data_IF_894309339822
#
_entry.id   IF_894309339822
#
_cell.length_a   1.000
_cell.length_b   1.000
_cell.length_c   1.000
_cell.angle_alpha   90.00
_cell.angle_beta   90.00
_cell.angle_gamma   90.00
#
_symmetry.space_group_name_H-M   'P 1'
#
loop_
_entity.id
_entity.type
_entity.pdbx_description
1 polymer ?
#
# COMPACT_ATOMS: atom_id res chain seq x y z
N UNK A 1 -13.99 -13.05 15.03
CA UNK A 1 -13.22 -12.14 14.12
C UNK A 1 -12.27 -11.46 14.41
N UNK A 2 -10.88 -11.30 13.49
CA UNK A 2 -9.91 -10.84 13.95
C UNK A 2 -10.33 -9.32 13.90
N UNK A 3 -10.13 -8.63 14.34
CA UNK A 3 -10.45 -7.25 14.48
C UNK A 3 -9.11 -6.07 14.18
N UNK A 4 -7.72 -6.96 13.69
CA UNK A 4 -7.19 -6.16 13.36
C UNK A 4 -6.32 -7.27 11.94
N UNK A 5 -5.63 -7.21 11.35
CA UNK A 5 -5.11 -7.93 10.34
C UNK A 5 -3.83 -7.03 9.76
N UNK A 6 -2.52 -7.69 9.66
CA UNK A 6 -1.13 -7.33 9.28
C UNK A 6 -0.91 -7.61 7.87
N UNK A 7 -0.81 -7.22 6.65
CA UNK A 7 0.05 -7.11 5.58
C UNK A 7 1.23 -7.04 5.66
N UNK A 8 2.21 -7.63 5.63
CA UNK A 8 3.82 -7.38 5.55
C UNK A 8 4.04 -7.19 3.54
N UNK A 9 5.12 -6.13 3.53
CA UNK A 9 5.84 -6.03 2.45
C UNK A 9 6.80 -5.90 2.57
N UNK A 10 7.75 -7.22 1.92
CA UNK A 10 9.48 -6.65 2.00
C UNK A 10 9.93 -6.07 0.94
N UNK A 11 10.39 -5.10 1.25
CA UNK A 11 11.29 -3.84 -0.10
C UNK A 11 11.95 -4.34 -0.56
N UNK A 12 12.72 -4.18 -1.80
CA UNK A 12 14.52 -4.66 -1.99
C UNK A 12 14.39 -3.25 -2.97
N UNK A 13 15.48 -3.16 -3.06
CA UNK A 13 16.01 -1.83 -4.69
C UNK A 13 14.84 -2.31 -5.67
N UNK A 14 13.67 -2.92 -6.48
CA UNK A 14 13.05 -2.89 -7.31
C UNK A 14 11.56 -3.05 -6.48
N UNK A 15 11.71 -2.90 -5.22
CA UNK A 15 10.24 -2.54 -4.82
C UNK A 15 9.52 -1.50 -5.29
N UNK A 16 7.71 -1.57 -5.76
CA UNK A 16 7.25 -0.35 -6.62
C UNK A 16 5.97 0.17 -6.04
N UNK A 17 5.07 1.27 -6.51
CA UNK A 17 3.63 1.11 -5.92
C UNK A 17 3.01 0.14 -6.48
N UNK A 18 3.45 -0.25 -7.22
CA UNK A 18 2.39 -1.42 -7.97
C UNK A 18 2.42 -2.70 -7.16
N UNK A 19 3.45 -3.45 -6.74
CA UNK A 19 3.88 -3.97 -5.20
C UNK A 19 2.91 -4.27 -4.38
N UNK A 20 2.41 -2.86 -3.78
CA UNK A 20 1.91 -2.62 -2.39
C UNK A 20 0.38 -2.63 -2.90
N UNK A 21 -0.22 -1.93 -4.16
CA UNK A 21 -1.25 -2.35 -4.47
C UNK A 21 -1.75 -3.61 -4.83
N UNK A 22 -0.62 -4.36 -5.82
CA UNK A 22 -0.91 -5.53 -5.55
C UNK A 22 -1.31 -6.46 -4.37
N UNK A 23 -0.42 -6.38 -3.67
CA UNK A 23 -0.69 -6.50 -1.74
C UNK A 23 -2.33 -6.35 -1.36
N UNK A 24 -2.50 -4.91 -1.64
CA UNK A 24 -3.63 -4.63 -1.10
C UNK A 24 -4.93 -5.45 -2.23
N UNK A 25 -5.02 -5.35 -3.13
CA UNK A 25 -5.90 -6.35 -4.08
C UNK A 25 -5.46 -7.53 -3.35
N UNK A 26 -4.76 -8.03 -3.00
CA UNK A 26 -5.06 -9.50 -2.65
C UNK A 26 -5.91 -9.53 -1.26
N UNK A 27 -5.58 -8.30 -0.01
CA UNK A 27 -6.16 -8.18 1.06
C UNK A 27 -7.21 -7.45 1.53
N UNK A 28 -7.63 -6.38 0.44
CA UNK A 28 -8.78 -5.85 0.20
C UNK A 28 -9.97 -6.30 -0.66
N UNK A 29 -10.91 -6.18 -0.99
CA UNK A 29 -12.30 -6.16 -2.02
C UNK A 29 -11.88 -4.69 -2.12
N UNK A 30 -12.37 -4.56 -3.47
CA UNK A 30 -12.95 -3.37 -4.69
C UNK A 30 -14.22 -2.68 -4.58
N UNK A 31 -14.67 -2.06 -4.29
CA UNK A 31 -16.20 -1.48 -3.87
C UNK A 31 -16.13 -0.16 -4.66
N UNK A 32 -17.12 0.07 -5.22
CA UNK A 32 -17.33 0.63 -6.12
C UNK A 32 -18.73 1.62 -5.03
N UNK A 33 -18.48 3.14 -5.22
CA UNK A 33 -19.38 4.07 -4.46
C UNK A 33 -19.97 5.42 -5.04
N UNK A 34 -20.56 6.13 -4.69
CA UNK A 34 -21.13 7.45 -5.59
C UNK A 34 -19.58 8.19 -5.22
N UNK A 35 -18.90 7.95 -4.58
CA UNK A 35 -17.56 8.63 -4.07
C UNK A 35 -16.24 7.99 -5.06
N UNK A 36 -16.53 6.78 -5.67
CA UNK A 36 -15.63 6.45 -6.65
C UNK A 36 -15.51 5.22 -6.24
N UNK A 37 -13.90 4.78 -6.87
CA UNK A 37 -13.98 2.93 -6.40
C UNK A 37 -12.82 3.39 -5.26
N UNK A 38 -13.30 2.01 -4.27
CA UNK A 38 -12.21 2.27 -2.84
C UNK A 38 -11.81 0.48 -1.91
N UNK A 39 -10.80 0.54 -2.25
CA UNK A 39 -10.11 -0.78 -0.90
C UNK A 39 -10.86 -0.77 0.28
N UNK A 40 -11.39 -1.60 0.67
CA UNK A 40 -12.25 -2.67 2.06
C UNK A 40 -11.34 -3.68 2.28
N UNK A 41 -10.40 -3.67 3.43
CA UNK A 41 -10.35 -5.04 4.18
C UNK A 41 -11.30 -6.47 4.03
N UNK A 42 -10.90 -7.14 3.59
CA UNK A 42 -11.76 -8.64 3.43
C UNK A 42 -12.44 -9.31 4.69
N UNK A 43 -11.74 -9.58 4.97
CA UNK A 43 -11.85 -10.12 6.13
C UNK A 43 -11.65 -10.01 7.93
N UNK A 44 -11.44 -8.60 7.86
CA UNK A 44 -11.22 -7.80 9.29
C UNK A 44 -11.31 -6.15 9.36
N UNK A 45 -11.88 -5.48 10.55
CA UNK A 45 -11.86 -4.38 10.96
C UNK A 45 -10.83 -3.55 10.30
N UNK A 46 -9.63 -3.52 10.88
CA UNK A 46 -8.66 -2.89 10.30
C UNK A 46 -7.37 -3.51 9.88
N UNK A 47 -7.15 -3.19 8.48
CA UNK A 47 -5.59 -3.66 7.93
C UNK A 47 -4.49 -2.43 8.20
N UNK A 48 -3.43 -3.37 9.01
CA UNK A 48 -2.28 -2.34 8.94
C UNK A 48 -1.59 -2.98 8.03
N UNK A 49 -0.76 -2.32 7.20
CA UNK A 49 0.44 -2.34 6.42
C UNK A 49 1.56 -2.14 6.81
N UNK A 50 1.93 -2.86 6.27
CA UNK A 50 3.72 -3.29 7.07
C UNK A 50 4.71 -3.47 6.32
N UNK A 51 5.48 -2.00 6.21
CA UNK A 51 6.22 -2.30 4.94
C UNK A 51 8.30 -2.34 5.37
N UNK A 52 8.66 -3.39 5.03
CA UNK A 52 10.25 -3.56 5.49
C UNK A 52 11.00 -3.06 5.02
N UNK A 53 11.72 -3.03 5.30
CA UNK A 53 13.11 -2.27 4.72
C UNK A 53 13.03 -0.83 3.88
N UNK A 54 11.67 0.15 4.98
CA UNK A 54 11.69 1.32 3.07
C UNK A 54 12.16 1.95 2.12
N UNK A 55 13.41 1.97 2.81
CA UNK A 55 14.50 2.93 2.22
C UNK A 55 15.23 2.07 1.38
N UNK A 56 15.45 1.21 0.84
CA UNK A 56 15.69 0.06 -0.05
C UNK A 56 15.53 0.21 -1.37
N UNK A 57 14.11 0.94 -1.54
CA UNK A 57 13.80 1.26 -3.23
C UNK A 57 14.79 2.08 -3.92
N UNK A 58 15.60 1.58 -5.11
CA UNK A 58 16.24 2.82 -5.53
C UNK A 58 15.51 3.98 -6.12
N UNK A 59 15.88 5.04 -5.46
CA UNK A 59 15.74 6.14 -6.40
C UNK A 59 16.03 6.63 -7.68
N UNK A 60 15.40 7.29 -8.10
CA UNK A 60 15.59 7.96 -9.63
C UNK A 60 16.74 8.93 -9.59
N UNK A 61 17.16 8.90 -11.00
CA UNK A 61 18.34 10.09 -11.32
C UNK A 61 18.08 11.13 -10.51
N UNK A 62 17.25 11.91 -10.41
CA UNK A 62 16.40 13.30 -9.29
C UNK A 62 16.63 12.56 -8.16
N UNK A 63 16.95 11.83 -7.22
CA UNK A 63 16.71 11.29 -5.71
C UNK A 63 15.10 11.27 -5.58
N UNK A 64 14.33 10.97 -6.43
CA UNK A 64 12.98 10.71 -6.01
C UNK A 64 12.96 8.82 -5.65
N UNK A 65 12.20 8.54 -5.18
CA UNK A 65 11.64 7.70 -4.78
C UNK A 65 10.08 7.08 -4.97
N UNK A 66 10.12 6.31 -6.37
CA UNK A 66 8.38 6.61 -6.39
C UNK A 66 7.38 5.28 -5.65
N UNK A 67 7.83 4.62 -4.79
CA UNK A 67 7.47 4.07 -3.62
C UNK A 67 7.02 5.33 -2.59
N UNK A 68 7.99 5.84 -2.20
CA UNK A 68 7.88 7.01 -1.24
C UNK A 68 6.50 8.24 -1.79
N UNK A 69 7.02 8.74 -2.70
CA UNK A 69 5.84 9.78 -3.49
C UNK A 69 4.24 8.85 -3.38
N UNK A 70 4.48 7.61 -3.64
CA UNK A 70 3.34 7.21 -4.03
C UNK A 70 2.21 7.03 -2.00
N UNK A 71 2.98 6.78 -1.48
CA UNK A 71 3.01 6.56 0.15
C UNK A 71 2.41 7.66 0.77
N UNK A 72 3.34 9.12 0.01
CA UNK A 72 2.98 9.90 0.86
C UNK A 72 1.62 10.71 0.34
N UNK A 73 1.40 10.32 -1.22
CA UNK A 73 0.35 10.53 -1.72
C UNK A 73 -1.12 10.26 -0.90
N UNK A 74 -0.83 8.50 -0.50
CA UNK A 74 -2.15 7.97 0.25
C UNK A 74 -2.12 8.36 1.60
N UNK A 75 -0.82 9.11 2.01
CA UNK A 75 -1.71 9.13 3.50
C UNK A 75 -2.04 11.20 3.06
N UNK A 76 -1.66 11.73 2.23
CA UNK A 76 -1.90 13.55 2.58
C UNK A 76 -3.26 13.61 1.84
N UNK A 77 -3.81 12.81 0.17
CA UNK A 77 -4.86 12.52 -0.28
C UNK A 77 -5.97 11.46 -0.15
N UNK A 78 -6.98 11.28 0.61
CA UNK A 78 -7.29 10.32 1.10
C UNK A 78 -8.90 10.04 -0.15
#
# INVERSE_FOLDING_TARGET
LRSTQVAVVHCSAQTSSRHVLQKLSQTCLLLSSNTGRVFRPKDCENLVLYLKDINLPKPDKWGTSNLIAFLQQVLTYK
#
